data_IF_992573072975
#
_entry.id   IF_992573072975
#
_cell.length_a   1.000
_cell.length_b   1.000
_cell.length_c   1.000
_cell.angle_alpha   90.00
_cell.angle_beta   90.00
_cell.angle_gamma   90.00
#
_symmetry.space_group_name_H-M   'P 1'
#
loop_
_entity.id
_entity.type
_entity.pdbx_description
1 polymer ?
#
# COMPACT_ATOMS: atom_id res chain seq x y z
N UNK A 1 9.00 11.12 1.12
CA UNK A 1 9.77 10.30 -0.20
C UNK A 1 11.02 10.22 -0.08
N UNK A 2 11.79 9.16 0.48
CA UNK A 2 13.38 9.47 0.37
C UNK A 2 13.61 8.68 -1.00
N UNK A 3 15.06 9.75 -1.28
CA UNK A 3 15.58 8.94 -2.84
C UNK A 3 17.06 8.86 -2.29
N UNK A 4 17.13 7.45 -3.15
CA UNK A 4 18.74 7.33 -3.14
C UNK A 4 19.34 6.89 -4.49
N UNK A 5 20.51 7.26 -4.88
CA UNK A 5 21.17 6.33 -5.68
C UNK A 5 21.13 5.30 -5.54
N UNK A 6 21.21 4.27 -6.92
CA UNK A 6 21.61 3.06 -7.39
C UNK A 6 22.89 2.33 -6.33
N UNK A 7 23.66 3.13 -6.68
CA UNK A 7 24.59 3.00 -5.65
C UNK A 7 24.62 2.78 -3.80
N UNK A 8 23.89 3.86 -3.62
CA UNK A 8 23.74 3.82 -2.18
C UNK A 8 22.50 2.73 -1.71
N UNK A 9 21.33 2.64 -2.93
CA UNK A 9 20.69 1.32 -2.06
C UNK A 9 21.31 -0.07 -2.51
N UNK A 10 22.73 -0.22 -3.40
CA UNK A 10 23.15 -1.52 -3.35
C UNK A 10 24.25 -1.67 -1.94
N UNK A 11 24.43 -0.27 -1.61
CA UNK A 11 25.22 -0.23 -0.16
C UNK A 11 24.67 -0.60 1.46
N UNK A 12 23.44 -0.39 0.84
CA UNK A 12 22.44 -0.33 2.60
C UNK A 12 21.07 -1.35 2.15
N UNK A 13 20.80 -2.11 1.14
CA UNK A 13 19.82 -2.80 0.57
C UNK A 13 18.51 -3.31 1.29
N UNK A 14 19.67 -4.42 2.44
CA UNK A 14 19.21 -4.88 3.77
C UNK A 14 18.16 -4.07 4.59
N UNK A 15 18.83 -3.07 4.85
CA UNK A 15 18.56 -2.23 5.88
C UNK A 15 17.49 -1.31 5.27
N UNK A 16 17.66 -0.97 4.29
CA UNK A 16 16.79 0.12 3.08
C UNK A 16 15.06 -0.77 2.96
N UNK A 17 15.47 -2.20 2.89
CA UNK A 17 14.22 -2.80 2.70
C UNK A 17 13.60 -3.13 4.02
N UNK A 18 14.38 -3.41 4.95
CA UNK A 18 13.70 -3.58 6.33
C UNK A 18 13.09 -2.43 7.15
N UNK A 19 13.51 -1.46 6.90
CA UNK A 19 13.10 0.21 7.13
C UNK A 19 11.48 0.14 6.10
N UNK A 20 11.63 -0.13 5.12
CA UNK A 20 10.20 0.01 4.33
C UNK A 20 9.49 -1.04 4.68
N UNK A 21 9.77 -2.23 4.88
CA UNK A 21 8.64 -3.60 5.69
C UNK A 21 8.00 -3.11 6.91
N UNK A 22 9.22 -2.28 7.87
CA UNK A 22 8.69 -1.77 9.07
C UNK A 22 7.45 -0.79 8.85
N UNK A 23 7.84 0.15 8.13
CA UNK A 23 7.13 1.81 8.22
C UNK A 23 6.07 2.00 7.68
N UNK A 24 6.09 0.82 6.36
CA UNK A 24 5.30 1.04 5.31
C UNK A 24 5.41 2.28 4.04
N UNK A 25 6.49 3.15 4.62
CA UNK A 25 7.26 4.48 3.58
C UNK A 25 7.79 3.75 2.80
N UNK A 26 7.70 4.08 1.17
CA UNK A 26 8.00 3.95 -0.17
C UNK A 26 9.28 4.26 -0.46
N UNK A 27 10.59 4.07 -1.01
CA UNK A 27 11.48 4.87 -1.38
C UNK A 27 11.65 4.94 -2.87
N UNK A 28 12.14 5.70 -3.46
CA UNK A 28 12.53 5.23 -4.74
C UNK A 28 14.44 5.38 -5.14
N UNK A 29 14.39 4.72 -5.70
CA UNK A 29 16.24 4.26 -6.52
C UNK A 29 16.04 4.90 -7.73
N UNK A 30 17.38 5.80 -7.60
CA UNK A 30 17.75 6.56 -8.72
C UNK A 30 18.91 6.40 -9.69
N UNK A 31 19.17 5.97 -11.01
CA UNK A 31 20.25 6.02 -11.62
C UNK A 31 20.94 7.33 -12.54
N UNK A 32 21.71 8.05 -12.05
CA UNK A 32 22.51 9.53 -12.36
C UNK A 32 20.92 10.56 -12.58
N UNK A 33 20.40 10.85 -11.53
CA UNK A 33 19.27 11.39 -10.78
C UNK A 33 17.88 10.98 -11.77
N UNK A 34 17.86 10.18 -12.63
CA UNK A 34 16.57 9.06 -12.82
C UNK A 34 16.14 8.58 -12.19
N UNK A 35 14.90 8.65 -11.66
CA UNK A 35 14.23 7.07 -11.34
C UNK A 35 14.16 6.22 -11.49
N UNK A 36 14.45 5.03 -11.57
CA UNK A 36 14.50 3.59 -12.20
C UNK A 36 13.74 2.69 -11.56
N UNK A 37 13.57 2.43 -10.33
CA UNK A 37 12.31 1.78 -8.77
C UNK A 37 12.24 2.61 -8.02
N UNK A 38 10.77 2.28 -7.69
CA UNK A 38 10.24 2.20 -6.44
C UNK A 38 9.96 1.24 -5.61
N UNK A 39 10.78 1.15 -4.17
CA UNK A 39 10.31 0.02 -3.10
C UNK A 39 8.86 0.35 -2.44
N UNK A 40 8.50 -0.59 -2.64
CA UNK A 40 6.91 -0.69 -1.86
C UNK A 40 6.79 -1.68 -0.83
N UNK A 41 6.56 -1.22 0.23
CA UNK A 41 6.37 -2.70 1.24
C UNK A 41 4.82 -3.40 0.84
N UNK A 42 5.23 -4.78 1.16
CA UNK A 42 4.25 -5.65 0.72
C UNK A 42 2.67 -5.92 1.68
N UNK A 43 1.99 -6.12 1.18
CA UNK A 43 0.75 -6.14 2.69
C UNK A 43 1.13 -7.48 3.59
N UNK A 44 0.52 -7.26 4.88
CA UNK A 44 1.00 -8.10 5.91
C UNK A 44 0.78 -9.60 5.49
N UNK A 45 1.56 -10.33 5.55
CA UNK A 45 1.26 -11.86 5.09
C UNK A 45 1.19 -12.17 3.59
N UNK A 46 1.49 -11.23 2.91
CA UNK A 46 1.87 -12.16 1.73
C UNK A 46 2.82 -12.77 1.32
N UNK A 47 2.31 -14.28 0.79
CA UNK A 47 3.02 -15.24 0.69
C UNK A 47 3.24 -15.26 -0.88
N UNK A 48 4.57 -15.73 -1.35
CA UNK A 48 4.93 -15.36 -2.41
C UNK A 48 4.21 -16.98 -3.26
N UNK A 49 3.27 -16.78 -3.49
CA UNK A 49 3.15 -18.12 -4.28
C UNK A 49 2.98 -17.50 -6.09
N UNK A 50 2.94 -18.43 -7.06
CA UNK A 50 2.65 -18.09 -8.15
C UNK A 50 1.40 -17.99 -8.70
N UNK A 51 1.52 -17.00 -9.12
CA UNK A 51 0.27 -16.15 -9.93
C UNK A 51 -0.05 -15.38 -8.70
N UNK A 52 0.27 -14.93 -7.33
CA UNK A 52 -0.24 -13.89 -7.06
C UNK A 52 0.00 -12.22 -7.29
N UNK A 53 -1.06 -12.50 -7.56
CA UNK A 53 -1.14 -10.64 -7.69
C UNK A 53 -0.59 -9.48 -6.24
N UNK A 54 0.54 -8.79 -6.56
CA UNK A 54 0.92 -8.17 -5.49
C UNK A 54 -0.09 -7.28 -5.26
N UNK A 55 -0.90 -6.99 -4.39
CA UNK A 55 -1.48 -5.52 -4.78
C UNK A 55 -0.58 -4.72 -4.05
N UNK A 56 -0.52 -4.06 -5.24
CA UNK A 56 0.00 -2.23 -5.66
C UNK A 56 -1.13 -1.43 -4.53
N UNK A 57 -0.29 -0.63 -3.85
CA UNK A 57 -0.92 0.12 -2.97
C UNK A 57 -1.67 1.20 -3.95
N UNK A 58 -2.60 1.70 -3.50
CA UNK A 58 -3.57 2.84 -4.19
C UNK A 58 -3.85 2.56 -5.66
N UNK A 59 -5.01 1.62 -5.70
CA UNK A 59 -5.34 0.77 -7.09
C UNK A 59 -6.81 1.09 -6.40
N UNK A 60 -6.90 0.99 -4.86
CA UNK A 60 -8.18 1.67 -4.46
C UNK A 60 -8.24 3.40 -4.05
N UNK A 61 -7.43 3.91 -4.82
CA UNK A 61 -7.48 5.39 -4.20
C UNK A 61 -8.62 5.71 -5.45
N UNK A 62 -9.55 7.10 -4.39
CA UNK A 62 -10.57 7.57 -4.91
C UNK A 62 -11.75 6.31 -5.13
N UNK A 63 -11.50 5.21 -4.64
CA UNK A 63 -12.98 4.54 -4.17
C UNK A 63 -13.47 4.70 -3.08
N UNK A 64 -13.25 5.41 -2.20
CA UNK A 64 -13.19 5.63 -0.30
C UNK A 64 -14.73 5.98 -0.62
N UNK A 65 -15.87 6.04 0.19
CA UNK A 65 -16.77 7.17 0.04
C UNK A 65 -17.14 7.16 1.73
N UNK A 66 -17.08 8.31 2.29
CA UNK A 66 -16.96 8.71 3.66
C UNK A 66 -18.50 9.03 4.06
N UNK A 67 -19.24 8.19 4.78
CA UNK A 67 -20.53 7.25 5.47
C UNK A 67 -20.25 8.29 6.92
N UNK A 68 -20.85 9.56 6.81
CA UNK A 68 -20.92 10.35 8.43
C UNK A 68 -22.23 9.74 9.14
N UNK A 69 -22.99 8.74 9.30
CA UNK A 69 -23.78 8.19 10.14
C UNK A 69 -24.11 7.12 9.94
N UNK A 70 -22.92 6.28 10.87
CA UNK A 70 -23.45 4.79 10.65
C UNK A 70 -24.07 4.31 11.91
N UNK A 71 -24.92 5.27 12.75
CA UNK A 71 -25.28 4.79 14.33
C UNK A 71 -26.88 5.05 13.88
N UNK A 72 -27.48 5.75 13.07
CA UNK A 72 -28.91 5.61 13.15
C UNK A 72 -29.27 4.48 12.43
N UNK A 73 -30.67 4.07 13.12
CA UNK A 73 -31.33 2.90 12.24
C UNK A 73 -31.55 3.42 11.22
N UNK A 74 -30.97 1.94 9.80
CA UNK A 74 -31.13 1.92 8.39
C UNK A 74 -33.07 1.75 8.58
N UNK A 75 -33.78 2.36 7.70
CA UNK A 75 -34.96 2.73 7.30
C UNK A 75 -35.97 1.28 7.49
N UNK A 76 -37.02 1.55 7.82
CA UNK A 76 -37.68 0.62 8.14
C UNK A 76 -38.19 -0.47 6.73
N UNK A 77 -38.43 -0.30 6.02
CA UNK A 77 -38.12 -0.04 4.28
C UNK A 77 -36.98 -0.81 3.96
N UNK A 78 -35.93 -0.65 4.39
CA UNK A 78 -34.62 -2.09 4.36
C UNK A 78 -34.83 -3.19 5.15
N UNK A 79 -35.61 -3.41 5.84
CA UNK A 79 -35.25 -4.06 6.68
C UNK A 79 -36.69 -5.28 6.60
N UNK A 80 -35.95 -6.66 5.35
CA UNK A 80 -37.01 -7.61 4.85
C UNK A 80 -37.99 -8.24 6.78
N UNK A 81 -37.19 -8.09 8.33
CA UNK A 81 -38.05 -7.81 9.54
C UNK A 81 -39.46 -7.13 9.75
N UNK A 82 -39.57 -5.88 9.38
CA UNK A 82 -40.28 -5.09 9.04
C UNK A 82 -41.50 -5.39 8.10
N UNK A 83 -41.65 -6.30 7.23
CA UNK A 83 -42.80 -6.62 6.24
C UNK A 83 -43.67 -7.61 7.11
#
# INVERSE_FOLDING_TARGET
MQTWSVTEFEAQALRILEQVAQTGEPVIVTKRGKAIVKVIPLPYGAYISEGATVQEPGKLKETVLEEVDIVSPLGTDIWDAAR
#
